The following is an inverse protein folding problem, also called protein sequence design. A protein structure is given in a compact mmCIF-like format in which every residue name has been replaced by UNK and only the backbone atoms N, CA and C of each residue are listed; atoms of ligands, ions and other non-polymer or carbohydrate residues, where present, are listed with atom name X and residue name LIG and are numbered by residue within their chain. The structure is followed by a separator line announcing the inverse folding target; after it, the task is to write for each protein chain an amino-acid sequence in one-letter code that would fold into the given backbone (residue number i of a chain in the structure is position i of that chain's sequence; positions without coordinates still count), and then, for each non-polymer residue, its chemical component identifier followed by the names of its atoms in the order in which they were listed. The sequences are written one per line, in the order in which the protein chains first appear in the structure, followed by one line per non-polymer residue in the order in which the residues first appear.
data_IF_107475481251
#
_entry.id   IF_107475481251
#
_cell.length_a   1.000
_cell.length_b   1.000
_cell.length_c   1.000
_cell.angle_alpha   90.00
_cell.angle_beta   90.00
_cell.angle_gamma   90.00
#
_symmetry.space_group_name_H-M   'P 1'
#
loop_
_entity.id
_entity.type
_entity.pdbx_description
1 polymer ?
#
# COMPACT_ATOMS: atom_id res chain seq x y z
N UNK A 1 -1.85 29.35 7.63
CA UNK A 1 -3.07 28.47 7.14
C UNK A 1 -2.45 27.31 6.38
N UNK A 2 -1.25 27.03 6.18
CA UNK A 2 -0.80 26.05 5.32
C UNK A 2 -0.70 24.55 5.30
N UNK A 3 -0.06 24.50 6.96
CA UNK A 3 0.82 23.53 7.46
C UNK A 3 -0.80 22.58 7.69
N UNK A 4 -1.73 22.78 7.95
CA UNK A 4 -2.97 22.27 8.79
C UNK A 4 -3.84 21.20 7.83
N UNK A 5 -3.75 22.64 6.97
CA UNK A 5 -4.32 21.66 5.61
C UNK A 5 -3.65 21.22 4.88
N UNK A 6 -2.06 20.91 4.48
CA UNK A 6 -1.03 19.86 3.87
C UNK A 6 -1.10 19.05 4.92
N UNK A 7 -0.95 18.69 6.27
CA UNK A 7 -1.48 17.43 6.93
C UNK A 7 -2.59 16.71 6.92
N UNK A 8 -3.63 17.45 6.83
CA UNK A 8 -5.00 16.54 6.32
C UNK A 8 -5.05 16.65 5.46
N UNK A 9 -4.73 16.86 3.74
CA UNK A 9 -4.16 15.89 2.88
C UNK A 9 -3.30 14.86 2.84
N UNK A 10 -2.29 15.04 3.30
CA UNK A 10 -1.42 13.67 3.27
C UNK A 10 -1.90 12.83 4.23
N UNK A 11 -3.11 12.75 5.31
CA UNK A 11 -3.47 11.72 6.16
C UNK A 11 -4.79 10.93 4.90
N UNK A 12 -5.13 12.04 4.26
CA UNK A 12 -6.09 11.55 3.74
C UNK A 12 -5.46 10.95 2.06
N UNK A 13 -4.51 11.56 2.10
CA UNK A 13 -4.38 10.86 0.65
C UNK A 13 -3.53 9.29 0.81
N UNK A 14 -3.18 8.81 2.68
CA UNK A 14 -2.36 7.82 3.22
C UNK A 14 -3.32 6.94 2.74
N UNK A 15 -4.44 7.07 3.72
CA UNK A 15 -5.78 6.69 3.95
C UNK A 15 -6.30 5.93 2.82
N UNK A 16 -6.44 6.64 1.74
CA UNK A 16 -7.08 6.13 0.08
C UNK A 16 -6.54 5.67 -0.31
N UNK A 17 -4.33 5.66 -0.15
CA UNK A 17 -3.90 4.84 -1.29
C UNK A 17 -4.07 3.33 -0.21
N UNK A 18 -3.95 2.59 1.05
CA UNK A 18 -4.13 2.00 1.81
C UNK A 18 -5.28 1.18 1.82
N UNK A 19 -7.01 1.51 1.46
CA UNK A 19 -7.88 1.81 0.72
C UNK A 19 -7.90 0.88 -0.24
N UNK A 20 -7.45 1.26 -1.95
CA UNK A 20 -7.02 0.90 -2.88
C UNK A 20 -6.46 -0.12 -2.97
N UNK A 21 -5.33 -0.35 -1.71
CA UNK A 21 -4.40 -1.66 -1.68
C UNK A 21 -5.16 -2.37 -1.02
N UNK A 22 -5.93 -2.70 -0.21
CA UNK A 22 -6.47 -3.26 0.57
C UNK A 22 -7.57 -4.39 -0.66
N UNK A 23 -8.63 -3.03 -1.22
CA UNK A 23 -9.90 -3.21 -2.23
C UNK A 23 -9.00 -4.77 -3.34
N UNK A 24 -8.20 -3.65 -3.86
CA UNK A 24 -7.80 -4.57 -5.04
C UNK A 24 -6.74 -5.92 -4.95
N UNK A 25 -6.31 -5.64 -3.64
CA UNK A 25 -5.49 -7.31 -2.87
C UNK A 25 -6.74 -8.09 -2.54
N UNK A 26 -8.09 -7.72 -2.25
CA UNK A 26 -9.02 -8.87 -1.70
C UNK A 26 -9.81 -8.93 -3.48
N UNK A 27 -9.87 -8.07 -4.43
CA UNK A 27 -9.99 -8.55 -5.96
C UNK A 27 -9.39 -9.48 -6.48
N UNK A 28 -8.38 -9.47 -6.38
CA UNK A 28 -7.11 -9.99 -6.95
C UNK A 28 -7.16 -11.26 -6.17
N UNK A 29 -7.02 -11.19 -5.33
CA UNK A 29 -7.48 -12.52 -4.49
C UNK A 29 -8.70 -13.39 -4.88
N UNK A 30 -9.76 -12.15 -4.94
CA UNK A 30 -11.07 -13.38 -5.51
C UNK A 30 -11.31 -14.05 -6.90
N UNK A 31 -10.32 -13.05 -7.62
CA UNK A 31 -10.11 -13.61 -8.85
C UNK A 31 -8.97 -15.20 -9.24
N UNK A 32 -8.04 -14.77 -8.59
CA UNK A 32 -6.91 -15.58 -9.20
C UNK A 32 -6.54 -16.57 -8.41
N UNK A 33 -7.29 -16.29 -7.11
CA UNK A 33 -7.44 -16.95 -5.44
C UNK A 33 -5.88 -17.43 -5.78
N UNK A 34 -4.84 -16.43 -5.70
CA UNK A 34 -3.38 -16.16 -5.40
C UNK A 34 -3.22 -15.34 -3.51
N UNK A 35 -2.84 -16.60 -2.80
CA UNK A 35 -2.26 -16.38 -1.24
C UNK A 35 -1.57 -15.05 -1.44
N UNK A 36 -0.29 -14.85 -1.77
CA UNK A 36 0.08 -13.82 -1.47
C UNK A 36 -0.38 -12.35 -1.64
N UNK A 37 -1.61 -12.05 -2.43
CA UNK A 37 -2.71 -11.11 -2.55
C UNK A 37 -3.62 -11.35 -0.88
N UNK A 38 -3.95 -12.37 -0.64
CA UNK A 38 -4.86 -12.07 0.61
C UNK A 38 -3.63 -12.02 1.96
N UNK A 39 -2.55 -12.06 2.26
CA UNK A 39 -1.32 -11.95 3.03
C UNK A 39 -1.71 -10.43 2.94
N UNK A 40 -1.22 -9.50 1.20
CA UNK A 40 -1.13 -8.66 1.36
C UNK A 40 -2.52 -7.27 1.74
N UNK A 41 -3.68 -8.42 1.59
CA UNK A 41 -4.83 -7.21 1.95
C UNK A 41 -5.02 -7.81 3.29
N UNK A 42 -4.98 -8.58 4.32
CA UNK A 42 -5.00 -8.58 5.44
C UNK A 42 -3.53 -7.68 5.93
N UNK A 43 -2.14 -7.85 5.81
CA UNK A 43 -1.30 -6.44 6.22
C UNK A 43 -1.93 -5.15 6.09
N UNK A 44 -2.19 -4.55 4.88
CA UNK A 44 -2.84 -3.04 4.56
C UNK A 44 -3.65 -3.04 5.15
N UNK A 45 -4.97 -3.95 5.70
CA UNK A 45 -5.83 -3.87 6.15
C UNK A 45 -5.50 -3.18 7.89
N UNK A 46 -4.45 -4.34 8.60
CA UNK A 46 -4.06 -3.77 9.51
C UNK A 46 -3.46 -2.40 9.57
N UNK A 47 -2.51 -1.87 8.67
CA UNK A 47 -1.68 -0.65 8.52
C UNK A 47 -2.71 0.42 8.15
N UNK A 48 -4.23 0.21 7.93
CA UNK A 48 -5.01 0.95 7.58
C UNK A 48 -5.23 1.23 8.67
N UNK A 49 -5.90 0.29 10.00
CA UNK A 49 -6.46 0.44 10.97
C UNK A 49 -5.67 1.31 11.94
N UNK A 50 -4.10 0.96 11.93
CA UNK A 50 -2.71 1.77 12.57
C UNK A 50 -3.28 3.36 12.29
N UNK A 51 -2.95 3.51 10.82
CA UNK A 51 -2.88 5.11 10.51
C UNK A 51 -4.40 5.37 10.77
N UNK A 52 -5.38 4.71 11.05
CA UNK A 52 -6.65 5.78 10.63
C UNK A 52 -6.75 5.82 12.34
N UNK A 53 -7.06 4.69 13.14
CA UNK A 53 -7.25 4.56 14.74
C UNK A 53 -6.29 5.37 15.57
N UNK A 54 -4.99 5.17 15.26
CA UNK A 54 -3.67 5.66 15.95
C UNK A 54 -3.21 6.59 15.64
N UNK A 55 -3.42 7.28 14.09
CA UNK A 55 -2.33 8.35 13.74
C UNK A 55 -1.16 8.09 13.69
N UNK A 56 -0.83 6.72 13.40
CA UNK A 56 0.77 6.50 12.96
C UNK A 56 1.16 5.62 12.29
N UNK A 57 1.60 7.29 11.05
CA UNK A 57 1.81 6.70 9.88
C UNK A 57 3.23 6.39 9.69
N UNK A 58 4.21 6.44 10.70
CA UNK A 58 5.79 5.50 10.57
C UNK A 58 5.12 3.66 9.64
N UNK A 59 3.87 3.37 10.62
CA UNK A 59 3.44 1.66 10.49
C UNK A 59 3.52 2.09 8.52
N UNK A 60 2.94 3.28 7.87
CA UNK A 60 2.50 2.99 6.82
C UNK A 60 3.99 3.06 5.62
N UNK A 61 4.88 3.90 6.52
CA UNK A 61 5.96 3.83 6.07
C UNK A 61 7.34 2.74 5.59
N UNK A 62 6.76 2.14 6.99
CA UNK A 62 7.36 0.56 7.16
C UNK A 62 7.07 -0.62 6.09
N UNK A 63 5.75 -0.37 6.08
CA UNK A 63 4.67 -1.15 4.92
C UNK A 63 4.97 -1.31 3.69
N UNK A 64 5.26 0.39 3.35
CA UNK A 64 5.03 0.94 1.57
C UNK A 64 6.67 0.19 1.42
N UNK A 65 8.02 0.15 2.03
CA UNK A 65 9.39 -0.23 1.89
C UNK A 65 8.97 -1.88 1.95
N UNK A 66 8.36 -2.36 2.74
CA UNK A 66 8.32 -4.35 2.76
C UNK A 66 7.39 -4.65 1.82
N UNK A 67 6.16 -3.56 1.25
CA UNK A 67 5.79 -4.26 0.05
C UNK A 67 5.77 -4.07 -0.93
N UNK A 68 6.57 -2.77 -1.20
CA UNK A 68 7.37 -2.51 -2.50
C UNK A 68 8.75 -3.98 -2.58
N UNK A 69 9.20 -3.66 -1.57
CA UNK A 69 10.65 -4.98 -1.30
C UNK A 69 10.32 -6.39 -2.14
N UNK A 70 9.02 -6.69 -1.45
CA UNK A 70 8.14 -7.84 -1.81
C UNK A 70 8.13 -7.80 -3.21
N UNK A 71 7.32 -7.60 -3.80
CA UNK A 71 7.08 -7.14 -5.02
C UNK A 71 8.08 -7.08 -5.89
N UNK A 72 8.99 -6.12 -5.85
CA UNK A 72 10.76 -5.88 -6.65
C UNK A 72 11.06 -7.55 -6.42
N UNK A 73 11.15 -8.25 -5.76
CA UNK A 73 11.82 -9.39 -5.34
C UNK A 73 11.32 -10.33 -6.47
N UNK A 74 9.87 -10.64 -6.81
CA UNK A 74 8.84 -10.95 -6.94
C UNK A 74 9.36 -10.81 -8.69
N UNK A 75 8.81 -9.23 -9.26
CA UNK A 75 9.18 -8.94 -10.28
C UNK A 75 10.93 -9.44 -10.79
N UNK A 76 11.62 -9.63 -9.74
CA UNK A 76 13.39 -9.75 -9.99
C UNK A 76 13.55 -11.29 -10.17
N UNK A 77 13.07 -12.26 -8.91
CA UNK A 77 13.23 -13.83 -9.19
C UNK A 77 12.42 -14.43 -9.32
N UNK A 78 10.96 -14.50 -9.39
CA UNK A 78 9.96 -15.01 -9.73
C UNK A 78 9.11 -13.90 -10.54
N UNK A 79 9.23 -14.13 -11.85
CA UNK A 79 8.40 -12.96 -12.47
C UNK A 79 7.57 -13.33 -13.13
N UNK A 80 5.80 -13.06 -12.92
CA UNK A 80 4.78 -13.58 -13.19
C UNK A 80 4.62 -13.92 -14.62
N UNK A 81 5.41 -15.66 -15.01
CA UNK A 81 5.07 -15.77 -16.44
C UNK A 81 3.44 -16.22 -17.41
N UNK A 82 2.81 -16.17 -16.54
CA UNK A 82 1.58 -17.05 -17.07
C UNK A 82 0.38 -16.16 -16.15
N UNK A 83 0.42 -14.65 -16.14
CA UNK A 83 -0.47 -13.52 -15.57
C UNK A 83 -1.55 -13.24 -16.58
N UNK A 84 -2.87 -13.67 -16.37
CA UNK A 84 -3.57 -12.69 -17.74
C UNK A 84 -3.00 -11.45 -17.28
N UNK A 85 -3.92 -10.35 -18.20
CA UNK A 85 -3.49 -8.60 -17.99
C UNK A 85 -4.34 -8.45 -16.83
N UNK A 86 -5.06 -8.65 -15.86
CA UNK A 86 -5.69 -8.26 -14.81
C UNK A 86 -4.60 -8.36 -13.23
N UNK A 87 -4.00 -9.68 -13.56
CA UNK A 87 -2.38 -10.02 -12.92
C UNK A 87 -1.71 -9.22 -12.84
N UNK A 88 -1.55 -8.78 -14.24
CA UNK A 88 -0.27 -7.94 -14.52
C UNK A 88 -0.50 -6.13 -13.55
N UNK A 89 -1.96 -6.01 -14.62
CA UNK A 89 -2.28 -4.74 -13.46
C UNK A 89 -2.24 -4.58 -12.23
N UNK A 90 -2.78 -5.46 -11.40
CA UNK A 90 -3.01 -5.79 -10.06
C UNK A 90 -1.28 -5.98 -9.45
N UNK A 91 -0.05 -6.68 -10.16
CA UNK A 91 1.01 -6.78 -9.72
C UNK A 91 1.93 -5.18 -9.57
N UNK A 92 1.41 -4.28 -11.19
CA UNK A 92 2.64 -3.03 -10.66
C UNK A 92 1.67 -2.13 -9.72
N UNK A 93 0.49 -1.99 -9.61
CA UNK A 93 -0.26 -1.33 -8.84
C UNK A 93 0.18 -1.56 -7.25
N UNK A 94 0.19 -2.91 -6.92
CA UNK A 94 1.07 -3.50 -6.00
C UNK A 94 2.58 -3.23 -5.68
N UNK A 95 3.03 -2.81 -6.89
CA UNK A 95 4.69 -2.37 -6.83
C UNK A 95 5.19 -0.99 -6.79
N UNK A 96 3.91 -0.17 -7.59
CA UNK A 96 4.06 1.01 -7.41
C UNK A 96 3.17 2.46 -6.06
N UNK A 97 2.08 1.83 -5.90
CA UNK A 97 1.55 2.58 -4.67
C UNK A 97 1.80 2.53 -3.77
N UNK A 98 2.77 1.18 -2.96
CA UNK A 98 3.98 1.13 -1.65
C UNK A 98 4.68 2.75 -1.59
N UNK A 99 5.30 2.86 -2.61
CA UNK A 99 6.56 3.82 -3.04
C UNK A 99 5.31 5.19 -2.39
N UNK A 100 4.57 5.34 -3.26
CA UNK A 100 3.39 6.41 -3.10
C UNK A 100 2.79 6.83 -1.87
N UNK A 101 2.81 5.18 -1.01
CA UNK A 101 2.56 4.99 0.57
C UNK A 101 3.44 5.71 1.32
N UNK A 102 4.82 5.38 1.09
CA UNK A 102 5.84 5.83 1.47
C UNK A 102 5.82 7.55 1.60
N UNK A 103 5.57 7.63 0.21
CA UNK A 103 6.26 9.15 0.57
C UNK A 103 4.70 10.09 1.24
N UNK A 104 3.52 9.58 0.58
CA UNK A 104 2.86 10.13 1.55
C UNK A 104 2.78 9.96 3.15
N UNK A 105 2.69 9.04 3.45
CA UNK A 105 3.08 8.43 4.91
C UNK A 105 4.20 9.50 5.87
N UNK A 106 4.47 9.30 5.30
CA UNK A 106 6.51 10.13 5.41
C UNK A 106 6.35 11.71 5.90
N UNK A 107 5.19 12.49 4.80
CA UNK A 107 4.97 13.42 4.70
C UNK A 107 3.80 14.18 6.09
N UNK A 108 3.23 12.28 6.08
CA UNK A 108 2.23 12.81 7.54
C UNK A 108 2.87 12.55 8.88
N UNK A 109 3.65 11.64 8.55
CA UNK A 109 4.36 11.78 9.97
C UNK A 109 5.43 12.82 10.41
N UNK A 110 5.89 13.32 9.60
CA UNK A 110 7.03 14.75 9.68
C UNK A 110 5.72 15.62 9.95
N UNK A 111 4.76 16.21 9.61
CA UNK A 111 3.96 17.21 9.92
C UNK A 111 3.10 17.29 11.00
N UNK A 112 3.78 16.10 11.46
CA UNK A 112 2.57 15.50 13.45
C UNK A 112 3.79 15.91 14.26
N UNK A 113 5.65 15.92 14.01
CA UNK A 113 6.14 16.75 14.51
C UNK A 113 6.03 18.43 14.57
#
# INVERSE_FOLDING_TARGET
MSAKLSLKRNRTITLAILLVLVVMNAAWFAISLQSGASMAMILYAFILFFCWRMANYRAGVIAGLLGFGVHLYELLFDPPVDFLLLDWICFYLNLFLPLALVYFSYRAYRSQR
#
